data_IF_229128087829
#
_entry.id   IF_229128087829
#
_cell.length_a   1.000
_cell.length_b   1.000
_cell.length_c   1.000
_cell.angle_alpha   90.00
_cell.angle_beta   90.00
_cell.angle_gamma   90.00
#
_symmetry.space_group_name_H-M   'P 1'
#
loop_
_entity.id
_entity.type
_entity.pdbx_description
1 polymer ?
#
# COMPACT_ATOMS: atom_id res chain seq x y z
N UNK A 1 -4.37 22.08 18.89
CA UNK A 1 -4.43 20.59 18.40
C UNK A 1 -3.60 20.50 16.77
N UNK A 2 -2.25 20.12 17.07
CA UNK A 2 -1.89 19.85 15.38
C UNK A 2 -2.10 18.19 15.07
N UNK A 3 -2.21 18.06 13.81
CA UNK A 3 -2.64 16.69 13.27
C UNK A 3 -1.62 16.17 12.14
N UNK A 4 -0.50 16.76 11.83
CA UNK A 4 0.28 16.80 11.14
C UNK A 4 1.01 15.31 11.44
N UNK A 5 1.50 14.81 12.79
CA UNK A 5 1.94 13.25 12.89
C UNK A 5 0.88 12.38 11.95
N UNK A 6 -0.18 12.33 12.64
CA UNK A 6 -1.73 11.36 12.16
C UNK A 6 -1.70 11.76 11.12
N UNK A 7 -1.70 12.51 10.31
CA UNK A 7 -1.59 12.65 8.18
C UNK A 7 -0.44 11.94 8.14
N UNK A 8 0.81 12.35 8.56
CA UNK A 8 1.84 11.48 7.69
C UNK A 8 2.23 10.16 8.11
N UNK A 9 1.56 9.80 9.12
CA UNK A 9 1.02 8.25 9.41
C UNK A 9 0.22 7.67 8.03
N UNK A 10 -0.79 8.43 8.00
CA UNK A 10 -1.65 8.03 7.14
C UNK A 10 -1.26 7.73 5.76
N UNK A 11 -0.34 8.68 5.21
CA UNK A 11 0.43 8.89 4.04
C UNK A 11 1.58 7.20 4.24
N UNK A 12 2.37 7.44 5.18
CA UNK A 12 3.26 6.37 5.15
C UNK A 12 2.39 4.69 5.07
N UNK A 13 1.45 4.71 5.64
CA UNK A 13 0.31 3.06 5.55
C UNK A 13 -0.15 3.33 4.52
N UNK A 14 -0.21 4.05 3.50
CA UNK A 14 -0.53 4.04 2.16
C UNK A 14 0.42 3.98 1.35
N UNK A 15 1.62 4.45 1.58
CA UNK A 15 2.88 4.18 0.87
C UNK A 15 3.10 2.71 0.81
N UNK A 16 3.52 2.41 2.13
CA UNK A 16 3.64 0.85 1.57
C UNK A 16 2.55 -0.02 1.27
N UNK A 17 1.56 0.14 1.19
CA UNK A 17 0.77 -0.72 0.78
C UNK A 17 0.73 -0.31 -0.65
N UNK A 18 0.88 0.47 -1.34
CA UNK A 18 1.36 0.37 -2.81
C UNK A 18 2.38 -0.20 -3.12
N UNK A 19 3.22 -0.86 -1.73
CA UNK A 19 4.67 -1.67 -2.81
C UNK A 19 4.23 -3.10 -2.73
N UNK A 20 2.73 -3.36 -2.31
CA UNK A 20 2.05 -4.64 -2.32
C UNK A 20 2.66 -6.00 -1.78
N UNK A 21 3.60 -5.74 -0.53
CA UNK A 21 4.40 -6.66 0.24
C UNK A 21 5.10 -6.90 -0.48
N UNK A 22 6.20 -5.48 -1.34
CA UNK A 22 7.62 -5.34 -1.33
C UNK A 22 7.88 -6.12 -2.72
N UNK A 23 9.23 -5.85 -2.76
CA UNK A 23 10.20 -6.08 -4.63
C UNK A 23 9.85 -8.04 -4.57
N UNK A 24 10.34 -8.32 -3.43
CA UNK A 24 9.98 -9.64 -3.44
C UNK A 24 8.61 -10.77 -3.99
N UNK A 25 7.57 -9.57 -3.67
CA UNK A 25 6.40 -10.27 -4.29
C UNK A 25 6.05 -9.70 -5.44
N UNK A 26 6.76 -8.64 -6.15
CA UNK A 26 6.25 -8.00 -7.13
C UNK A 26 7.04 -9.10 -8.54
N UNK A 27 8.58 -8.81 -7.88
CA UNK A 27 9.22 -9.94 -8.87
C UNK A 27 8.64 -11.62 -8.99
N UNK A 28 8.27 -12.24 -8.29
CA UNK A 28 6.76 -13.40 -7.71
C UNK A 28 6.25 -13.43 -9.49
N UNK A 29 4.99 -11.70 -9.26
CA UNK A 29 4.05 -11.95 -10.07
C UNK A 29 4.46 -12.25 -11.76
N UNK A 30 5.95 -11.49 -11.63
CA UNK A 30 6.38 -10.67 -13.13
C UNK A 30 7.07 -12.12 -13.50
N UNK A 31 8.05 -12.79 -13.23
CA UNK A 31 8.38 -13.82 -12.78
C UNK A 31 7.44 -15.15 -13.45
N UNK A 32 6.43 -15.42 -13.11
CA UNK A 32 5.06 -16.04 -13.44
C UNK A 32 4.28 -15.17 -14.93
N UNK A 33 5.09 -14.70 -15.61
CA UNK A 33 4.38 -13.60 -16.24
C UNK A 33 3.36 -13.24 -16.46
N UNK A 34 2.78 -12.62 -15.18
CA UNK A 34 1.79 -12.24 -14.17
C UNK A 34 1.93 -10.43 -14.31
N UNK A 35 0.81 -10.02 -14.45
CA UNK A 35 1.22 -8.29 -13.72
C UNK A 35 0.73 -8.45 -12.29
N UNK A 36 1.55 -7.59 -11.77
CA UNK A 36 0.50 -7.24 -10.19
C UNK A 36 -0.73 -6.43 -9.87
N UNK A 37 -1.24 -6.51 -8.89
CA UNK A 37 -2.45 -5.74 -9.37
C UNK A 37 -2.52 -4.14 -9.56
N UNK A 38 -1.74 -3.78 -9.02
CA UNK A 38 -1.77 -2.24 -9.37
C UNK A 38 -1.46 -1.87 -10.84
N UNK A 39 -0.78 -3.19 -11.53
CA UNK A 39 -0.51 -2.79 -13.02
C UNK A 39 -1.72 -2.95 -13.73
N UNK A 40 -2.53 -4.16 -13.01
CA UNK A 40 -3.87 -4.30 -13.99
C UNK A 40 -4.59 -3.36 -13.72
N UNK A 41 -4.60 -2.66 -12.96
CA UNK A 41 -6.08 -1.22 -12.55
C UNK A 41 -5.07 -0.39 -13.18
N UNK A 42 -3.82 0.40 -13.29
CA UNK A 42 -3.36 1.00 -14.30
C UNK A 42 -3.61 1.00 -15.62
N UNK A 43 -3.52 -0.44 -16.62
CA UNK A 43 -3.91 -1.19 -17.67
C UNK A 43 -5.27 -0.73 -17.95
N UNK A 44 -5.98 -0.81 -17.04
CA UNK A 44 -7.38 -1.36 -17.76
C UNK A 44 -8.49 0.12 -17.55
N UNK A 45 -7.65 1.34 -16.31
CA UNK A 45 -8.65 2.33 -16.17
C UNK A 45 -8.08 3.87 -17.04
N UNK A 46 -8.71 4.73 -17.61
CA UNK A 46 -8.17 5.95 -18.09
C UNK A 46 -7.26 6.90 -16.41
N UNK A 47 -6.50 7.49 -16.94
CA UNK A 47 -5.72 8.13 -16.20
C UNK A 47 -6.30 8.79 -15.19
N UNK A 48 -5.86 9.10 -14.00
CA UNK A 48 -6.35 10.03 -12.96
C UNK A 48 -8.08 9.50 -12.73
N UNK A 49 -8.91 8.65 -13.16
CA UNK A 49 -9.92 8.18 -12.69
C UNK A 49 -10.15 7.13 -11.45
N UNK A 50 -9.56 6.86 -11.08
CA UNK A 50 -9.62 5.29 -10.32
C UNK A 50 -9.79 6.26 -8.61
N UNK A 51 -10.64 6.01 -7.97
CA UNK A 51 -10.74 6.07 -6.51
C UNK A 51 -10.83 4.65 -5.73
N UNK A 52 -9.98 4.80 -5.06
CA UNK A 52 -9.85 3.68 -4.18
C UNK A 52 -10.26 3.80 -3.10
N UNK A 53 -11.16 2.94 -2.58
CA UNK A 53 -11.84 1.99 -1.37
C UNK A 53 -10.70 1.42 -0.40
N UNK A 54 -10.48 1.94 0.74
CA UNK A 54 -9.71 0.91 1.86
C UNK A 54 -7.94 0.85 1.06
N UNK A 55 -7.21 2.03 0.74
CA UNK A 55 -6.14 1.44 0.22
C UNK A 55 -4.82 1.20 1.08
N UNK A 56 -5.02 1.90 2.65
CA UNK A 56 -4.63 1.33 3.52
C UNK A 56 -4.66 -0.07 4.54
N UNK A 57 -5.79 -0.96 3.97
CA UNK A 57 -6.58 -2.13 4.84
C UNK A 57 -5.29 -3.19 4.69
N UNK A 58 -5.33 -3.55 5.93
CA UNK A 58 -3.87 -4.33 6.33
C UNK A 58 -3.81 -4.70 8.03
N UNK A 59 -2.78 -5.88 7.83
CA UNK A 59 -2.63 -5.69 9.47
C UNK A 59 -1.01 -4.22 9.73
N UNK A 60 -1.19 -4.06 10.65
CA UNK A 60 0.14 -3.25 11.02
C UNK A 60 0.74 -3.46 12.83
N UNK A 61 1.67 -3.15 12.79
CA UNK A 61 2.47 -3.79 13.61
C UNK A 61 2.77 -2.48 14.38
N UNK A 62 2.29 -1.87 15.52
CA UNK A 62 2.89 -0.90 15.85
C UNK A 62 3.76 -0.89 17.69
N UNK A 63 4.72 0.51 17.56
CA UNK A 63 5.50 -0.15 18.93
C UNK A 63 4.45 0.74 20.38
N UNK A 64 4.83 0.47 21.53
CA UNK A 64 4.36 0.81 22.57
C UNK A 64 3.67 2.34 22.71
N UNK A 65 4.37 3.11 22.19
CA UNK A 65 4.24 4.69 21.65
C UNK A 65 3.29 4.85 20.44
N UNK A 66 2.62 3.35 19.98
CA UNK A 66 2.00 4.04 18.79
C UNK A 66 1.91 3.88 17.50
N UNK A 67 3.92 4.10 17.49
CA UNK A 67 4.57 4.25 16.27
C UNK A 67 4.42 3.16 15.22
N UNK A 68 4.49 3.13 13.98
CA UNK A 68 4.35 1.76 13.14
C UNK A 68 5.88 1.51 12.79
N UNK A 69 5.83 -0.03 13.03
CA UNK A 69 6.74 -1.06 12.65
C UNK A 69 7.04 -1.16 11.65
N UNK A 70 5.37 -2.58 10.90
CA UNK A 70 5.68 -2.52 10.49
C UNK A 70 4.40 -2.68 9.58
N UNK A 71 3.75 -2.83 8.25
CA UNK A 71 2.39 -2.83 7.67
C UNK A 71 2.24 -4.03 7.04
N UNK A 72 1.71 -4.91 6.58
CA UNK A 72 1.36 -5.90 5.63
C UNK A 72 0.07 -5.72 4.97
N UNK A 73 0.19 -4.98 3.99
CA UNK A 73 -1.24 -5.19 3.48
C UNK A 73 -1.81 -6.54 2.75
N UNK A 74 -2.92 -5.74 2.71
CA UNK A 74 -4.33 -6.63 2.13
C UNK A 74 -4.15 -7.18 0.62
N UNK A 75 -3.40 -6.72 -0.30
CA UNK A 75 -3.13 -6.82 -1.51
C UNK A 75 -2.16 -6.96 -2.13
#
# INVERSE_FOLDING_TARGET
MNWRPEIEDIKNVRTLALEQGGTKNVDRQHAKGRLTVRERIQFLLDPDTFQEVGPAAGASERDKNGQLISFTPAN
#
